data_IF_713912315321
#
_entry.id   IF_713912315321
#
_cell.length_a   1.000
_cell.length_b   1.000
_cell.length_c   1.000
_cell.angle_alpha   90.00
_cell.angle_beta   90.00
_cell.angle_gamma   90.00
#
_symmetry.space_group_name_H-M   'P 1'
#
loop_
_entity.id
_entity.type
_entity.pdbx_description
1 polymer ?
#
# COMPACT_ATOMS: atom_id res chain seq x y z
N UNK A 1 11.13 -29.64 2.67
CA UNK A 1 11.17 -28.69 3.92
C UNK A 1 12.67 -27.80 4.72
N UNK A 2 13.53 -27.29 3.67
CA UNK A 2 14.09 -25.90 3.89
C UNK A 2 13.21 -25.43 4.05
N UNK A 3 13.66 -24.52 5.41
CA UNK A 3 12.93 -23.04 5.76
C UNK A 3 13.41 -22.13 5.63
N UNK A 4 13.43 -21.78 4.73
CA UNK A 4 13.80 -20.04 3.92
C UNK A 4 12.85 -19.36 4.62
N UNK A 5 13.80 -18.08 5.46
CA UNK A 5 13.57 -17.05 6.24
C UNK A 5 13.12 -16.10 5.12
N UNK A 6 11.28 -15.46 5.30
CA UNK A 6 11.26 -14.07 5.36
C UNK A 6 11.23 -13.23 6.10
N UNK A 7 12.15 -12.47 6.34
CA UNK A 7 12.81 -11.62 7.75
C UNK A 7 12.45 -10.33 7.15
N UNK A 8 11.72 -9.94 6.46
CA UNK A 8 11.68 -7.87 5.90
C UNK A 8 10.72 -7.20 6.35
N UNK A 9 9.32 -7.66 6.83
CA UNK A 9 8.80 -6.51 7.62
C UNK A 9 8.28 -6.78 9.31
N UNK A 10 9.20 -6.52 10.09
CA UNK A 10 9.04 -6.02 10.84
C UNK A 10 10.38 -5.25 11.86
N UNK A 11 10.78 -3.83 11.08
CA UNK A 11 11.83 -3.39 11.49
C UNK A 11 11.49 -1.94 12.23
N UNK A 12 10.53 -1.74 13.55
CA UNK A 12 10.59 -1.16 14.54
C UNK A 12 10.75 -1.33 15.86
N UNK A 13 11.19 -2.75 16.49
CA UNK A 13 11.80 -2.28 17.61
C UNK A 13 13.58 -3.16 17.76
N UNK A 14 14.35 -2.79 18.80
CA UNK A 14 15.83 -3.11 18.81
C UNK A 14 15.87 -4.53 19.14
N UNK A 15 17.45 -4.99 18.68
CA UNK A 15 17.56 -6.38 18.65
C UNK A 15 17.72 -6.37 20.89
N UNK A 16 17.31 -7.21 21.04
CA UNK A 16 18.06 -8.10 22.05
C UNK A 16 17.90 -9.77 22.20
N UNK A 17 18.61 -10.87 22.53
CA UNK A 17 18.17 -11.72 21.33
C UNK A 17 17.18 -13.08 22.41
N UNK A 18 17.11 -14.04 22.30
CA UNK A 18 16.36 -15.00 22.41
C UNK A 18 14.94 -15.00 21.51
N UNK A 19 14.87 -15.29 20.26
CA UNK A 19 13.73 -15.47 19.52
C UNK A 19 13.30 -17.00 19.84
N UNK A 20 12.13 -17.30 20.40
CA UNK A 20 11.11 -18.21 20.46
C UNK A 20 11.25 -19.08 18.83
N UNK A 21 11.85 -20.38 19.18
CA UNK A 21 12.40 -21.28 17.37
C UNK A 21 11.28 -21.99 17.34
N UNK A 22 10.79 -21.58 16.37
CA UNK A 22 9.67 -22.22 15.27
C UNK A 22 9.42 -23.89 16.00
N UNK A 23 10.60 -24.31 16.51
CA UNK A 23 10.67 -26.54 16.92
C UNK A 23 9.47 -26.39 17.84
N UNK A 24 9.88 -25.24 18.59
CA UNK A 24 8.80 -25.35 20.04
C UNK A 24 7.12 -25.49 20.01
N UNK A 25 7.00 -24.24 19.04
CA UNK A 25 5.70 -24.28 18.53
C UNK A 25 4.68 -25.78 17.52
N UNK A 26 6.02 -25.58 16.59
CA UNK A 26 5.50 -27.14 16.28
C UNK A 26 5.41 -28.69 17.55
N UNK A 27 6.63 -28.30 18.35
CA UNK A 27 6.24 -29.61 19.52
C UNK A 27 5.22 -29.65 20.27
N UNK A 28 4.41 -27.74 20.41
CA UNK A 28 3.12 -27.92 21.32
C UNK A 28 2.00 -28.74 20.16
N UNK A 29 2.26 -28.11 19.38
CA UNK A 29 1.26 -28.59 18.21
C UNK A 29 0.82 -30.54 18.46
N UNK A 30 2.18 -30.94 17.77
CA UNK A 30 2.06 -32.55 17.87
C UNK A 30 1.63 -32.85 19.49
N UNK A 31 1.84 -32.16 20.92
CA UNK A 31 1.53 -33.00 21.62
C UNK A 31 0.28 -33.13 21.74
N UNK A 32 -0.65 -32.13 20.81
CA UNK A 32 -1.81 -32.34 21.36
C UNK A 32 -2.17 -34.20 20.76
N UNK A 33 -1.47 -34.77 19.97
CA UNK A 33 -1.91 -36.11 19.56
C UNK A 33 -1.42 -36.94 20.10
N UNK A 34 -0.63 -36.54 21.62
CA UNK A 34 -0.69 -38.13 22.58
C UNK A 34 -1.64 -37.65 23.32
N UNK A 35 -2.40 -36.68 23.06
CA UNK A 35 -4.10 -36.55 24.34
C UNK A 35 -5.34 -36.98 23.17
N UNK A 36 -5.37 -37.54 22.47
CA UNK A 36 -6.40 -38.27 21.71
C UNK A 36 -7.39 -39.34 22.17
N UNK A 37 -6.74 -39.75 23.80
CA UNK A 37 -7.45 -40.93 24.51
C UNK A 37 -8.07 -40.26 25.58
N UNK A 38 -7.97 -38.84 26.15
CA UNK A 38 -9.18 -38.43 27.19
C UNK A 38 -9.93 -36.79 26.57
N UNK A 39 -11.46 -37.09 26.63
CA UNK A 39 -12.23 -35.89 26.51
C UNK A 39 -11.63 -34.37 26.55
N UNK A 40 -12.36 -33.67 25.31
CA UNK A 40 -12.42 -32.46 25.62
C UNK A 40 -11.01 -31.72 25.45
N UNK A 41 -10.11 -31.69 24.65
CA UNK A 41 -8.92 -30.69 24.15
C UNK A 41 -8.95 -30.66 23.09
N UNK A 42 -8.46 -29.10 22.65
CA UNK A 42 -8.73 -28.73 21.37
C UNK A 42 -7.83 -29.20 20.67
N UNK A 43 -8.14 -30.49 19.54
CA UNK A 43 -7.18 -30.97 18.85
C UNK A 43 -6.80 -30.04 17.43
N UNK A 44 -7.52 -29.04 17.42
CA UNK A 44 -7.78 -28.28 16.11
C UNK A 44 -6.68 -28.21 15.36
N UNK A 45 -5.26 -27.93 16.01
CA UNK A 45 -3.97 -27.85 15.66
C UNK A 45 -3.10 -28.78 15.19
N UNK A 46 -3.26 -30.16 15.87
CA UNK A 46 -2.95 -31.20 15.29
C UNK A 46 -3.49 -31.40 14.21
N UNK A 47 -4.81 -31.28 13.95
CA UNK A 47 -5.14 -32.22 12.85
C UNK A 47 -5.31 -31.20 11.60
N UNK A 48 -5.27 -30.30 11.75
CA UNK A 48 -5.07 -28.95 10.63
C UNK A 48 -3.65 -29.76 10.44
N UNK A 49 -2.37 -29.36 11.29
CA UNK A 49 -1.43 -29.95 10.59
C UNK A 49 -0.91 -31.25 9.53
N UNK A 50 -1.48 -32.19 10.27
CA UNK A 50 -1.61 -33.52 9.37
C UNK A 50 -2.95 -33.79 8.60
N UNK A 51 -3.59 -32.71 8.16
CA UNK A 51 -4.54 -32.77 7.18
C UNK A 51 -3.78 -33.12 5.48
N UNK A 52 -4.24 -34.29 5.24
CA UNK A 52 -3.47 -34.81 3.91
C UNK A 52 -3.79 -33.89 2.63
N UNK A 53 -4.54 -33.43 2.64
CA UNK A 53 -5.12 -32.71 1.92
C UNK A 53 -4.76 -31.15 1.77
N UNK A 54 -4.15 -30.52 2.77
CA UNK A 54 -3.36 -29.24 3.15
C UNK A 54 -2.13 -29.54 2.64
N UNK A 55 -1.60 -28.72 1.48
CA UNK A 55 -0.49 -28.69 1.57
C UNK A 55 0.22 -27.51 1.23
N UNK A 56 -0.11 -26.37 0.97
CA UNK A 56 0.24 -24.92 1.57
C UNK A 56 0.16 -24.84 2.99
N UNK A 57 1.11 -23.99 3.22
CA UNK A 57 1.43 -23.71 4.89
C UNK A 57 2.44 -22.08 4.47
N UNK A 58 1.25 -21.02 4.88
CA UNK A 58 1.91 -19.41 5.38
C UNK A 58 2.28 -19.62 6.80
N UNK A 59 2.83 -18.99 7.45
CA UNK A 59 3.29 -18.69 8.89
C UNK A 59 4.03 -17.06 9.00
N UNK A 60 2.80 -16.31 10.33
CA UNK A 60 3.84 -15.12 10.54
C UNK A 60 4.53 -15.28 11.70
N UNK A 61 5.49 -14.39 12.46
CA UNK A 61 5.60 -14.14 13.80
C UNK A 61 5.71 -13.19 14.21
N UNK A 62 5.06 -12.59 15.01
CA UNK A 62 4.69 -11.33 15.59
C UNK A 62 5.34 -11.23 17.25
N UNK A 63 6.25 -10.42 17.62
CA UNK A 63 6.66 -10.42 18.83
C UNK A 63 6.44 -8.76 19.26
N UNK A 64 5.87 -8.92 20.35
CA UNK A 64 5.33 -7.19 20.92
C UNK A 64 5.36 -7.47 22.82
N UNK A 65 5.47 -5.87 23.12
CA UNK A 65 5.56 -6.44 24.55
C UNK A 65 4.78 -5.59 25.16
N UNK A 66 3.66 -5.88 26.49
CA UNK A 66 2.87 -5.36 27.06
C UNK A 66 3.37 -5.65 28.92
N UNK A 67 4.09 -3.78 28.81
CA UNK A 67 4.55 -4.26 30.42
C UNK A 67 5.84 -4.33 30.34
N UNK A 68 6.27 -5.25 31.19
CA UNK A 68 7.23 -6.30 31.15
C UNK A 68 7.60 -7.55 30.81
N UNK A 69 6.39 -7.87 30.35
CA UNK A 69 6.14 -9.50 29.35
C UNK A 69 5.89 -9.55 27.76
N UNK A 70 7.21 -9.50 27.36
CA UNK A 70 7.27 -10.53 26.08
C UNK A 70 6.53 -10.92 25.50
N UNK A 71 5.27 -11.05 24.48
CA UNK A 71 4.33 -11.91 24.10
C UNK A 71 5.25 -11.84 22.73
N UNK A 72 4.96 -13.53 22.45
CA UNK A 72 5.34 -13.96 20.84
C UNK A 72 4.21 -14.99 20.16
N UNK A 73 3.87 -14.28 19.03
CA UNK A 73 2.45 -14.75 18.38
C UNK A 73 2.98 -15.29 17.07
N UNK A 74 2.59 -16.80 16.86
CA UNK A 74 3.07 -17.17 15.67
C UNK A 74 1.38 -17.53 15.32
N UNK A 75 1.33 -17.00 13.55
CA UNK A 75 -0.07 -17.39 13.09
C UNK A 75 0.38 -18.08 12.12
N UNK A 76 -0.50 -19.32 11.35
CA UNK A 76 -0.30 -20.23 10.31
C UNK A 76 -1.36 -20.51 9.49
N UNK A 77 -1.27 -19.98 8.24
CA UNK A 77 -2.93 -20.04 7.20
C UNK A 77 -2.54 -21.66 6.67
N UNK A 78 -3.04 -22.24 6.58
CA UNK A 78 -3.50 -23.23 5.86
C UNK A 78 -3.94 -23.56 4.60
N UNK A 79 -3.63 -24.15 3.75
CA UNK A 79 -4.11 -24.21 1.82
C UNK A 79 -4.11 -25.53 1.60
N UNK A 80 -4.99 -26.46 0.87
CA UNK A 80 -6.54 -26.39 1.36
C UNK A 80 -6.71 -25.92 2.47
N UNK A 81 -7.90 -25.57 3.20
CA UNK A 81 -8.29 -25.66 4.39
C UNK A 81 -8.80 -26.79 4.72
N UNK A 82 -8.01 -27.80 6.18
CA UNK A 82 -8.44 -28.53 7.04
C UNK A 82 -9.78 -28.76 7.86
N UNK A 83 -9.76 -29.68 9.02
CA UNK A 83 -10.52 -29.36 9.95
C UNK A 83 -11.85 -29.54 9.73
N UNK A 84 -12.83 -30.47 8.19
CA UNK A 84 -13.63 -30.29 8.43
C UNK A 84 -14.89 -31.60 8.73
N UNK A 85 -15.37 -31.28 9.82
CA UNK A 85 -16.14 -31.51 10.59
C UNK A 85 -16.66 -32.91 10.09
N UNK A 86 -16.80 -34.29 10.20
CA UNK A 86 -17.41 -35.24 9.65
C UNK A 86 -16.09 -35.81 8.88
N UNK A 87 -14.81 -35.35 8.37
CA UNK A 87 -14.00 -35.63 7.63
C UNK A 87 -12.82 -36.26 8.43
N UNK A 88 -12.00 -37.80 7.12
CA UNK A 88 -11.32 -38.16 7.59
C UNK A 88 -10.01 -37.15 7.39
N UNK A 89 -8.71 -37.25 8.55
CA UNK A 89 -7.60 -36.19 8.58
C UNK A 89 -6.81 -36.80 7.45
N UNK A 90 -6.87 -38.03 6.67
CA UNK A 90 -5.80 -38.98 5.41
C UNK A 90 -6.23 -40.41 5.59
N UNK A 91 -6.23 -40.75 4.25
CA UNK A 91 -6.76 -42.55 3.93
C UNK A 91 -5.47 -43.00 4.30
N UNK A 92 -6.25 -44.34 5.71
CA UNK A 92 -5.38 -45.13 5.39
C UNK A 92 -4.66 -46.10 5.18
N UNK A 93 -3.58 -46.80 4.75
CA UNK A 93 -2.90 -47.22 4.03
C UNK A 93 -1.47 -47.69 3.50
N UNK A 94 -0.85 -48.01 3.05
CA UNK A 94 0.65 -48.30 2.75
C UNK A 94 1.07 -46.65 2.62
N UNK A 95 1.74 -46.18 2.53
CA UNK A 95 2.61 -44.96 2.22
C UNK A 95 2.55 -44.74 0.86
N UNK A 96 2.00 -43.82 0.38
CA UNK A 96 2.41 -43.08 -1.39
C UNK A 96 1.34 -43.81 -2.08
N UNK A 97 0.71 -45.08 -1.67
CA UNK A 97 -0.09 -45.48 -2.57
C UNK A 97 -1.14 -45.60 -2.95
N UNK A 98 -1.70 -44.22 -2.70
CA UNK A 98 -2.79 -43.20 -3.32
C UNK A 98 -2.50 -41.73 -3.52
N UNK A 99 -1.10 -41.20 -4.00
CA UNK A 99 -0.97 -39.98 -4.27
C UNK A 99 -1.54 -39.49 -5.60
N UNK A 100 -2.13 -40.19 -6.43
CA UNK A 100 -3.29 -39.44 -7.75
C UNK A 100 -2.06 -39.78 -8.81
N UNK A 101 -2.24 -37.82 -8.85
CA UNK A 101 -1.20 -37.69 -9.99
C UNK A 101 0.32 -36.99 -9.23
N UNK A 102 0.17 -36.60 -8.54
CA UNK A 102 0.97 -36.58 -7.68
C UNK A 102 2.61 -37.94 -7.75
N UNK A 103 3.62 -37.23 -7.07
CA UNK A 103 4.36 -38.43 -7.22
C UNK A 103 4.75 -39.00 -5.33
N UNK A 104 5.67 -40.04 -4.89
CA UNK A 104 5.95 -40.38 -3.72
C UNK A 104 7.36 -38.97 -4.26
N UNK A 105 7.70 -38.75 -2.90
CA UNK A 105 8.67 -37.65 -2.57
C UNK A 105 10.01 -38.56 -2.02
N UNK A 106 10.87 -38.65 -2.43
CA UNK A 106 12.13 -39.16 -2.35
C UNK A 106 13.27 -38.36 -1.06
N UNK A 107 12.87 -37.45 -0.81
CA UNK A 107 13.59 -36.85 0.56
C UNK A 107 12.49 -37.06 2.20
N UNK A 108 11.31 -36.81 1.40
CA UNK A 108 10.43 -36.83 2.65
C UNK A 108 9.69 -38.62 2.33
N UNK A 109 10.35 -39.68 2.44
CA UNK A 109 9.42 -40.80 2.21
C UNK A 109 8.34 -40.86 2.78
N UNK A 110 6.71 -41.26 2.37
CA UNK A 110 5.70 -41.04 2.55
C UNK A 110 4.41 -39.95 2.21
N UNK A 111 5.26 -39.11 2.17
CA UNK A 111 4.46 -37.87 1.18
C UNK A 111 4.57 -38.20 -0.18
N UNK A 112 3.55 -37.33 -0.59
CA UNK A 112 3.18 -36.79 -1.72
C UNK A 112 3.80 -35.43 -2.18
N UNK A 113 4.05 -35.30 -3.67
CA UNK A 113 4.89 -34.39 -4.43
C UNK A 113 4.29 -33.89 -5.53
N UNK A 114 3.80 -32.72 -5.57
CA UNK A 114 3.56 -31.98 -6.98
C UNK A 114 4.90 -32.09 -7.46
N UNK A 115 4.45 -32.67 -8.84
CA UNK A 115 6.05 -32.35 -9.58
C UNK A 115 5.80 -30.89 -10.25
N UNK A 116 4.99 -30.55 -10.66
CA UNK A 116 4.56 -29.17 -11.20
C UNK A 116 4.96 -27.94 -10.47
N UNK A 117 4.87 -28.38 -9.69
CA UNK A 117 4.82 -26.79 -8.29
C UNK A 117 6.38 -27.23 -8.12
N UNK A 118 7.08 -28.08 -8.02
CA UNK A 118 8.19 -27.95 -7.67
C UNK A 118 9.14 -27.81 -9.19
N UNK A 119 8.63 -27.80 -10.33
CA UNK A 119 9.51 -27.09 -11.39
C UNK A 119 8.71 -25.52 -11.43
N UNK A 120 7.31 -24.90 -10.70
CA UNK A 120 7.21 -23.69 -10.48
C UNK A 120 8.23 -22.89 -9.68
N UNK A 121 8.46 -23.28 -8.64
CA UNK A 121 9.15 -22.60 -7.79
C UNK A 121 10.66 -22.70 -8.01
N UNK A 122 11.28 -23.81 -8.60
CA UNK A 122 12.83 -23.83 -8.98
C UNK A 122 12.79 -23.02 -10.01
N UNK A 123 11.52 -22.86 -11.40
CA UNK A 123 11.56 -21.91 -12.42
C UNK A 123 11.74 -20.67 -11.95
N UNK A 124 10.57 -20.29 -10.71
CA UNK A 124 10.29 -18.94 -10.86
C UNK A 124 11.34 -17.96 -10.11
N UNK A 125 11.43 -19.02 -8.70
CA UNK A 125 12.24 -18.14 -7.53
C UNK A 125 13.66 -17.58 -7.63
N UNK A 126 14.34 -17.70 -8.97
CA UNK A 126 15.31 -17.23 -9.35
C UNK A 126 14.99 -16.30 -9.98
N UNK A 127 13.44 -15.91 -10.54
CA UNK A 127 13.76 -14.71 -11.26
C UNK A 127 13.02 -13.54 -10.18
N UNK A 128 12.33 -14.14 -9.21
CA UNK A 128 11.41 -13.36 -8.59
C UNK A 128 12.90 -12.42 -7.25
N UNK A 129 13.77 -13.55 -7.13
CA UNK A 129 14.96 -13.07 -6.23
C UNK A 129 15.82 -11.96 -7.21
N UNK A 130 15.44 -12.03 -8.64
CA UNK A 130 16.86 -11.52 -9.59
C UNK A 130 15.79 -9.78 -9.84
N UNK A 131 14.44 -9.61 -10.06
CA UNK A 131 13.18 -8.64 -9.69
C UNK A 131 13.97 -7.94 -8.25
N UNK A 132 13.64 -8.75 -7.27
CA UNK A 132 13.92 -8.01 -6.20
C UNK A 132 15.12 -7.51 -5.65
N UNK A 133 16.49 -8.24 -5.79
CA UNK A 133 17.55 -7.72 -5.74
C UNK A 133 18.21 -6.40 -6.73
N UNK A 134 17.64 -6.58 -7.66
CA UNK A 134 18.01 -5.60 -9.10
C UNK A 134 17.23 -4.21 -9.34
N UNK A 135 15.53 -4.50 -8.56
CA UNK A 135 14.48 -3.13 -8.63
C UNK A 135 14.05 -2.79 -7.23
N UNK A 136 14.48 -3.33 -6.36
CA UNK A 136 14.52 -2.59 -4.59
C UNK A 136 15.91 -1.83 -4.48
N UNK A 137 16.76 -1.58 -4.75
CA UNK A 137 17.63 -0.63 -4.47
C UNK A 137 17.58 0.58 -5.24
N UNK A 138 16.98 0.81 -6.41
CA UNK A 138 16.68 2.20 -7.31
C UNK A 138 15.35 2.18 -6.76
N UNK A 139 14.83 1.50 -6.21
CA UNK A 139 13.19 2.19 -4.92
C UNK A 139 13.55 2.95 -4.36
N UNK A 140 15.08 2.19 -3.16
CA UNK A 140 15.17 3.10 -2.21
C UNK A 140 15.81 4.43 -2.48
N UNK A 141 16.88 4.34 -3.51
CA UNK A 141 17.54 5.48 -4.04
C UNK A 141 16.40 6.22 -4.48
N UNK A 142 15.24 6.05 -5.18
CA UNK A 142 14.08 7.32 -5.89
C UNK A 142 13.62 7.60 -4.30
N UNK A 143 13.13 6.74 -2.99
CA UNK A 143 12.66 7.72 -2.02
C UNK A 143 13.64 7.81 -1.48
N UNK A 144 14.62 7.80 -1.26
CA UNK A 144 15.47 8.51 -0.35
C UNK A 144 15.87 9.51 -1.14
N UNK A 145 16.17 9.82 -2.08
CA UNK A 145 16.51 10.92 -2.63
C UNK A 145 15.39 12.14 -3.48
N UNK A 146 14.47 11.81 -3.64
CA UNK A 146 13.34 12.70 -3.85
C UNK A 146 12.59 12.79 -2.24
N UNK A 147 11.94 12.07 -1.96
CA UNK A 147 11.62 12.56 -0.48
C UNK A 147 12.08 13.46 0.39
N UNK A 148 13.47 13.81 0.90
CA UNK A 148 13.41 15.19 1.38
C UNK A 148 13.18 16.46 0.24
N UNK A 149 12.92 16.19 -1.13
CA UNK A 149 13.29 17.50 -1.60
C UNK A 149 11.76 18.16 -2.01
N UNK A 150 10.63 16.86 -1.77
CA UNK A 150 9.31 17.34 -1.66
C UNK A 150 8.98 17.56 0.12
N UNK A 151 9.45 17.52 0.87
CA UNK A 151 9.05 17.58 2.69
C UNK A 151 9.88 19.06 2.15
N UNK A 152 11.04 19.51 1.59
CA UNK A 152 11.71 20.30 1.45
C UNK A 152 10.69 21.36 0.57
N UNK A 153 10.18 21.15 -0.38
CA UNK A 153 8.73 22.12 -0.64
C UNK A 153 8.03 22.12 0.12
N UNK A 154 6.89 20.98 0.15
CA UNK A 154 5.74 21.41 1.06
C UNK A 154 6.54 22.14 2.71
N UNK A 155 7.36 22.18 3.24
CA UNK A 155 7.67 22.89 4.40
C UNK A 155 8.11 24.17 4.07
N UNK A 156 8.86 24.32 3.10
CA UNK A 156 8.73 25.97 3.04
C UNK A 156 8.05 26.73 1.63
N UNK A 157 7.14 26.65 1.21
CA UNK A 157 6.50 26.51 0.18
C UNK A 157 4.69 27.15 0.78
N UNK A 158 4.75 25.77 1.40
CA UNK A 158 3.57 26.00 1.90
C UNK A 158 2.91 26.75 2.77
N UNK A 159 3.55 27.58 3.86
CA UNK A 159 3.57 28.41 4.45
C UNK A 159 3.45 29.63 3.98
N UNK A 160 4.18 29.92 2.63
CA UNK A 160 4.02 31.61 1.59
C UNK A 160 2.10 31.71 1.13
N UNK A 161 2.00 30.12 0.95
CA UNK A 161 0.88 29.84 0.51
C UNK A 161 -0.32 30.29 1.61
N UNK A 162 -0.28 29.94 2.39
CA UNK A 162 -1.57 29.94 3.75
C UNK A 162 -0.89 31.57 3.78
N UNK A 163 0.11 31.92 4.41
CA UNK A 163 -0.16 33.30 4.29
C UNK A 163 -0.62 34.46 3.42
N UNK A 164 -0.30 34.17 1.83
CA UNK A 164 -0.69 34.68 0.81
C UNK A 164 -2.64 34.66 1.15
N UNK A 165 -3.13 33.00 1.45
CA UNK A 165 -4.71 33.44 1.52
C UNK A 165 -4.48 33.92 2.83
N UNK A 166 -4.87 33.79 3.92
CA UNK A 166 -4.59 34.79 4.65
C UNK A 166 -4.71 35.69 4.95
N UNK A 167 -3.89 36.40 3.99
CA UNK A 167 -3.83 37.75 4.04
C UNK A 167 -4.89 38.63 3.04
N UNK A 168 -4.97 37.82 1.92
CA UNK A 168 -5.91 38.33 1.16
C UNK A 168 -7.72 38.06 0.72
N UNK A 169 -7.61 37.04 1.82
CA UNK A 169 -8.93 36.63 1.91
C UNK A 169 -10.12 37.90 2.38
N UNK A 170 -9.17 38.83 3.77
CA UNK A 170 -10.11 39.58 4.04
C UNK A 170 -10.22 40.70 3.60
N UNK A 171 -9.24 40.87 2.84
CA UNK A 171 -9.40 42.60 1.98
C UNK A 171 -10.19 42.20 0.76
N UNK A 172 -10.47 40.60 0.43
CA UNK A 172 -11.05 40.30 -1.29
C UNK A 172 -12.40 40.58 -0.26
N UNK A 173 -13.15 39.99 0.84
CA UNK A 173 -14.20 39.81 1.62
C UNK A 173 -14.59 41.60 1.86
N UNK A 174 -13.86 42.25 2.37
CA UNK A 174 -13.86 43.76 2.58
C UNK A 174 -13.92 44.44 1.44
N UNK A 175 -13.66 44.22 0.23
CA UNK A 175 -13.51 44.79 -1.11
C UNK A 175 -15.02 44.45 -1.60
N UNK A 176 -15.64 43.02 -1.52
CA UNK A 176 -16.84 42.70 -2.00
C UNK A 176 -17.98 42.67 -1.20
N UNK A 177 -17.62 43.19 0.00
CA UNK A 177 -18.51 43.74 0.96
C UNK A 177 -19.29 45.09 0.98
N UNK A 178 -17.84 45.81 0.32
CA UNK A 178 -18.51 47.06 0.47
C UNK A 178 -18.77 47.65 -1.32
N UNK A 179 -18.26 46.60 -2.45
CA UNK A 179 -18.64 47.15 -3.65
C UNK A 179 -20.06 46.53 -3.71
N UNK A 180 -21.03 45.37 -3.77
CA UNK A 180 -21.76 44.60 -4.05
C UNK A 180 -22.96 45.64 -3.48
N UNK A 181 -23.08 46.34 -2.78
CA UNK A 181 -24.16 47.20 -2.73
C UNK A 181 -24.18 48.46 -3.22
N UNK A 182 -23.21 48.98 -3.89
CA UNK A 182 -22.69 49.83 -4.25
C UNK A 182 -23.34 50.04 -5.92
N UNK A 183 -22.47 48.42 -6.34
CA UNK A 183 -23.59 47.70 -7.56
C UNK A 183 -24.82 47.68 -7.83
N UNK A 184 -25.24 46.89 -6.67
CA UNK A 184 -26.69 46.94 -6.15
C UNK A 184 -27.58 48.33 -6.57
N UNK A 185 -27.18 49.27 -5.90
CA UNK A 185 -27.89 50.21 -6.12
C UNK A 185 -27.71 51.20 -7.17
N UNK A 186 -26.38 51.10 -7.81
CA UNK A 186 -26.18 51.86 -9.11
C UNK A 186 -27.17 50.70 -10.00
N UNK A 187 -27.58 49.68 -10.41
CA UNK A 187 -27.88 48.77 -11.37
C UNK A 187 -29.55 49.02 -10.88
N UNK A 188 -30.13 49.10 -9.54
CA UNK A 188 -31.41 49.64 -9.80
C UNK A 188 -31.75 50.88 -9.77
N UNK A 189 -30.91 51.65 -9.95
CA UNK A 189 -31.42 53.12 -10.28
C UNK A 189 -31.20 53.52 -11.61
N UNK A 190 -30.71 52.57 -12.71
CA UNK A 190 -30.41 52.92 -13.95
C UNK A 190 -31.59 52.45 -15.01
N UNK A 191 -32.72 51.66 -14.29
CA UNK A 191 -33.84 51.72 -15.34
C UNK A 191 -34.97 52.81 -15.89
N UNK A 192 -35.07 53.96 -15.21
CA UNK A 192 -36.10 54.82 -15.37
C UNK A 192 -35.57 56.18 -16.17
N UNK A 193 -35.94 56.12 -17.50
CA UNK A 193 -35.47 57.70 -18.17
C UNK A 193 -34.10 57.94 -18.33
N UNK A 194 -33.73 57.95 -19.55
CA UNK A 194 -32.11 57.94 -20.15
C UNK A 194 -31.95 59.11 -19.46
N UNK A 195 -31.66 60.36 -19.50
CA UNK A 195 -31.20 61.57 -19.11
C UNK A 195 -31.61 61.55 -17.46
N UNK A 196 -32.35 61.30 -16.68
CA UNK A 196 -31.71 61.50 -15.28
C UNK A 196 -31.41 60.22 -14.92
N UNK A 197 -31.30 58.92 -15.65
CA UNK A 197 -30.28 57.71 -15.30
C UNK A 197 -28.90 58.22 -16.04
N UNK A 198 -28.26 58.70 -16.76
CA UNK A 198 -26.96 59.16 -16.30
C UNK A 198 -26.62 60.14 -15.37
N UNK A 199 -27.50 61.25 -15.39
CA UNK A 199 -27.03 61.97 -14.15
C UNK A 199 -27.31 61.36 -12.38
N UNK A 200 -27.52 60.27 -12.42
CA UNK A 200 -27.79 59.38 -10.83
C UNK A 200 -26.58 58.50 -11.20
N UNK A 201 -26.59 57.18 -12.47
CA UNK A 201 -25.52 56.43 -12.44
C UNK A 201 -24.14 56.97 -12.33
N UNK A 202 -23.77 57.84 -13.06
CA UNK A 202 -22.11 58.45 -13.51
C UNK A 202 -21.66 58.53 -11.55
N UNK A 203 -22.20 59.53 -10.40
CA UNK A 203 -21.57 59.53 -9.16
C UNK A 203 -21.52 58.48 -8.74
N UNK A 204 -22.64 57.68 -9.16
CA UNK A 204 -22.60 56.10 -8.36
C UNK A 204 -21.51 55.26 -8.51
N UNK A 205 -21.28 55.27 -9.83
CA UNK A 205 -20.60 54.68 -10.45
C UNK A 205 -18.86 54.84 -10.00
N UNK A 206 -19.19 56.39 -10.10
CA UNK A 206 -17.48 57.39 -9.68
C UNK A 206 -17.17 56.62 -7.92
N UNK A 207 -18.29 56.52 -6.95
CA UNK A 207 -18.09 56.40 -6.13
C UNK A 207 -17.93 54.91 -5.65
N UNK A 208 -18.31 53.94 -6.23
CA UNK A 208 -17.69 53.01 -6.51
C UNK A 208 -16.39 52.32 -6.45
N UNK A 209 -16.20 52.61 -7.86
CA UNK A 209 -14.48 52.74 -8.33
C UNK A 209 -13.73 53.30 -7.28
N UNK A 210 -14.35 54.68 -6.67
CA UNK A 210 -13.55 55.31 -5.71
C UNK A 210 -12.90 54.58 -4.60
N UNK A 211 -14.31 53.38 -4.14
CA UNK A 211 -13.93 52.66 -2.79
C UNK A 211 -12.99 51.55 -3.52
N UNK A 212 -13.69 50.71 -4.54
CA UNK A 212 -13.12 49.59 -5.24
C UNK A 212 -12.16 49.46 -5.20
N UNK A 213 -11.48 50.60 -6.46
CA UNK A 213 -9.89 50.61 -6.81
C UNK A 213 -8.91 50.41 -5.58
N UNK A 214 -8.82 51.26 -4.68
CA UNK A 214 -7.84 51.47 -3.36
C UNK A 214 -7.73 50.08 -2.82
N UNK A 215 -9.26 49.36 -2.88
CA UNK A 215 -8.91 48.43 -1.88
C UNK A 215 -8.30 46.89 -2.83
N UNK A 216 -8.78 46.74 -3.78
CA UNK A 216 -7.89 46.07 -5.09
C UNK A 216 -6.72 46.08 -4.95
N UNK A 217 -6.32 47.78 -5.34
CA UNK A 217 -4.92 48.34 -5.64
C UNK A 217 -4.00 48.06 -4.16
N UNK A 218 -4.47 47.78 -2.68
CA UNK A 218 -3.57 47.61 -1.53
C UNK A 218 -3.88 46.13 -1.73
N UNK A 219 -4.55 44.78 -2.15
CA UNK A 219 -5.06 43.43 -2.29
C UNK A 219 -3.75 43.17 -2.51
N UNK A 220 -3.60 43.70 -4.19
CA UNK A 220 -2.67 43.03 -5.34
C UNK A 220 -1.45 43.64 -4.48
N UNK A 221 -1.38 44.85 -4.32
CA UNK A 221 0.07 45.17 -3.66
C UNK A 221 1.20 44.58 -2.93
N UNK A 222 0.12 44.01 -2.02
CA UNK A 222 0.38 43.27 -0.33
C UNK A 222 0.17 41.57 -1.16
N UNK A 223 -0.30 41.29 -1.81
CA UNK A 223 -0.30 39.88 -1.88
C UNK A 223 0.26 39.51 -3.06
N UNK A 224 0.50 40.29 -4.33
CA UNK A 224 1.48 40.06 -5.54
C UNK A 224 3.22 39.28 -4.47
N UNK A 225 3.69 40.34 -3.94
CA UNK A 225 4.43 39.87 -3.59
C UNK A 225 5.12 38.67 -2.97
N UNK A 226 3.94 37.67 -2.08
CA UNK A 226 4.06 36.73 -1.55
C UNK A 226 3.32 35.51 -2.68
N UNK A 227 3.08 35.90 -3.87
CA UNK A 227 2.79 34.76 -4.60
C UNK A 227 4.37 34.65 -5.31
N UNK A 228 4.42 35.79 -5.92
CA UNK A 228 5.76 35.49 -6.48
C UNK A 228 7.19 35.34 -6.23
N UNK A 229 6.83 35.28 -4.65
CA UNK A 229 8.20 34.81 -3.74
C UNK A 229 7.70 32.95 -3.13
N UNK A 230 6.15 32.80 -3.19
CA UNK A 230 6.25 31.13 -2.91
C UNK A 230 6.38 30.40 -4.51
N UNK A 231 5.94 31.10 -5.97
CA UNK A 231 6.55 30.50 -7.05
C UNK A 231 8.15 30.68 -7.14
N UNK A 232 8.43 31.36 -6.74
CA UNK A 232 10.14 31.33 -6.85
C UNK A 232 10.83 30.72 -6.33
N UNK A 233 10.27 29.91 -4.84
CA UNK A 233 10.83 29.35 -3.92
C UNK A 233 10.20 27.47 -4.37
N UNK A 234 8.77 27.42 -4.90
CA UNK A 234 8.35 26.26 -4.90
C UNK A 234 8.91 25.46 -6.71
N UNK A 235 9.07 26.62 -7.46
CA UNK A 235 9.51 26.26 -9.11
C UNK A 235 11.20 25.61 -9.28
N UNK A 236 12.18 26.59 -8.50
CA UNK A 236 13.08 25.47 -8.09
C UNK A 236 13.40 24.26 -8.01
N UNK A 237 12.54 23.94 -6.36
CA UNK A 237 12.55 22.79 -5.96
C UNK A 237 11.49 21.45 -6.38
N UNK A 238 10.61 21.67 -7.31
CA UNK A 238 9.84 21.15 -8.09
C UNK A 238 10.85 20.69 -9.03
N UNK A 239 11.41 21.37 -10.05
CA UNK A 239 12.03 21.29 -10.70
C UNK A 239 13.28 20.18 -10.53
N UNK A 240 14.17 20.63 -9.36
CA UNK A 240 14.93 19.71 -8.66
C UNK A 240 14.52 18.01 -8.29
N UNK A 241 13.70 18.58 -8.04
CA UNK A 241 12.37 16.69 -7.66
C UNK A 241 12.23 15.77 -8.92
N UNK A 242 11.87 16.31 -9.95
CA UNK A 242 11.67 15.92 -11.36
C UNK A 242 13.09 15.52 -11.68
N UNK A 243 13.95 16.45 -11.88
CA UNK A 243 14.98 15.86 -12.42
C UNK A 243 16.14 14.73 -11.83
N UNK A 244 15.56 14.68 -10.35
CA UNK A 244 16.23 13.60 -9.69
C UNK A 244 15.44 12.20 -9.30
N UNK A 245 13.94 12.11 -9.05
CA UNK A 245 13.25 11.31 -9.44
C UNK A 245 12.54 11.07 -10.70
N UNK A 246 12.38 11.59 -11.91
CA UNK A 246 12.33 10.69 -13.48
C UNK A 246 13.80 9.89 -13.66
N UNK A 247 14.84 9.98 -14.00
CA UNK A 247 15.56 9.32 -14.24
C UNK A 247 15.92 7.78 -13.40
N UNK A 248 15.90 7.89 -11.75
CA UNK A 248 15.98 6.86 -11.55
C UNK A 248 14.04 5.92 -11.61
N UNK A 249 13.12 6.00 -11.46
CA UNK A 249 11.79 5.53 -12.02
C UNK A 249 12.01 4.85 -13.25
N UNK A 250 12.13 5.46 -14.31
CA UNK A 250 12.90 5.11 -15.49
C UNK A 250 13.59 4.07 -15.50
N UNK A 251 14.68 4.30 -14.29
CA UNK A 251 15.83 3.08 -14.56
C UNK A 251 14.95 1.88 -13.79
N UNK A 252 14.31 2.00 -12.56
CA UNK A 252 13.71 1.31 -12.03
C UNK A 252 12.70 0.51 -13.32
N UNK A 253 11.72 0.99 -13.71
CA UNK A 253 10.99 0.11 -15.40
C UNK A 253 11.66 -0.40 -16.13
N UNK A 254 12.87 0.34 -16.03
CA UNK A 254 13.94 -0.48 -17.53
C UNK A 254 14.39 -1.55 -16.89
N UNK A 255 14.68 -2.14 -15.55
CA UNK A 255 14.78 -3.28 -15.20
C UNK A 255 14.06 -4.16 -14.44
N UNK A 256 12.82 -3.47 -14.33
CA UNK A 256 11.76 -4.60 -13.70
C UNK A 256 11.44 -4.78 -14.53
N UNK A 257 10.53 -4.16 -15.55
CA UNK A 257 9.32 -4.72 -16.59
C UNK A 257 9.88 -6.09 -17.44
N UNK A 258 11.66 -6.04 -17.89
CA UNK A 258 11.42 -7.60 -18.76
C UNK A 258 11.58 -8.48 -17.50
N UNK A 259 12.12 -8.38 -16.13
CA UNK A 259 12.04 -9.85 -15.33
C UNK A 259 10.65 -9.95 -14.92
N UNK A 260 9.58 -8.95 -14.80
CA UNK A 260 7.96 -9.43 -14.61
C UNK A 260 7.74 -9.81 -15.36
N UNK A 261 8.08 -9.79 -17.00
CA UNK A 261 7.62 -10.10 -18.27
C UNK A 261 8.11 -11.93 -18.40
N UNK A 262 9.34 -11.65 -17.98
CA UNK A 262 10.36 -13.36 -17.88
C UNK A 262 9.22 -13.87 -17.04
N UNK A 263 9.18 -13.57 -15.63
CA UNK A 263 8.39 -14.27 -14.45
C UNK A 263 7.17 -14.98 -14.85
N UNK A 264 6.28 -13.88 -15.54
CA UNK A 264 4.50 -14.19 -15.52
C UNK A 264 5.43 -15.03 -16.86
N UNK A 265 5.33 -15.08 -17.81
CA UNK A 265 5.49 -15.55 -18.96
C UNK A 265 5.49 -17.13 -18.80
N UNK A 266 7.27 -17.30 -17.48
CA UNK A 266 7.75 -18.92 -17.60
C UNK A 266 6.42 -19.45 -16.43
N UNK A 267 6.41 -18.88 -15.44
CA UNK A 267 5.77 -19.37 -14.44
C UNK A 267 3.69 -19.43 -14.56
N UNK A 268 3.55 -18.18 -15.62
CA UNK A 268 1.89 -19.07 -15.71
C UNK A 268 1.28 -19.97 -15.92
N UNK A 269 2.47 -20.54 -17.27
CA UNK A 269 1.34 -21.74 -17.65
C UNK A 269 1.52 -22.83 -16.55
N UNK A 270 2.63 -22.71 -15.59
CA UNK A 270 2.80 -24.37 -14.51
C UNK A 270 2.19 -24.00 -13.81
N UNK A 271 1.20 -22.69 -13.44
CA UNK A 271 0.49 -22.73 -12.25
C UNK A 271 -1.13 -23.05 -12.62
N UNK A 272 -1.26 -22.55 -14.16
CA UNK A 272 -2.32 -22.99 -14.49
C UNK A 272 -2.98 -24.48 -14.77
N UNK A 273 -1.41 -25.54 -15.06
CA UNK A 273 -1.45 -26.68 -15.52
C UNK A 273 -1.98 -27.36 -13.65
N UNK A 274 -1.04 -26.54 -13.00
CA UNK A 274 -1.26 -27.64 -11.49
C UNK A 274 -2.65 -27.25 -11.33
N UNK A 275 -3.37 -26.12 -11.51
CA UNK A 275 -4.60 -25.91 -11.31
C UNK A 275 -5.79 -26.61 -11.84
N UNK A 276 -5.61 -27.04 -13.11
CA UNK A 276 -5.93 -27.86 -14.19
C UNK A 276 -6.11 -29.50 -13.39
N UNK A 277 -4.93 -29.57 -13.64
CA UNK A 277 -5.13 -31.18 -12.82
C UNK A 277 -5.03 -31.52 -11.75
N UNK A 278 -5.28 -30.18 -10.33
CA UNK A 278 -5.29 -30.13 -9.03
C UNK A 278 -6.42 -29.73 -8.54
N UNK A 279 -7.51 -29.39 -9.21
CA UNK A 279 -8.84 -28.53 -9.18
C UNK A 279 -9.85 -30.16 -8.85
N UNK A 280 -10.38 -30.52 -7.49
CA UNK A 280 -11.49 -31.41 -7.57
C UNK A 280 -12.56 -29.94 -8.06
N UNK A 281 -13.54 -30.62 -8.84
CA UNK A 281 -14.66 -30.05 -9.39
C UNK A 281 -15.71 -29.45 -8.05
N UNK A 282 -15.31 -28.34 -8.08
CA UNK A 282 -16.09 -27.32 -7.03
C UNK A 282 -16.54 -26.30 -8.17
N UNK A 283 -17.75 -26.93 -8.92
CA UNK A 283 -18.92 -26.34 -9.20
C UNK A 283 -19.36 -25.11 -8.03
N UNK A 284 -19.30 -23.82 -8.20
CA UNK A 284 -19.92 -22.81 -7.77
C UNK A 284 -21.85 -23.13 -7.36
N UNK A 285 -22.06 -23.68 -5.71
CA UNK A 285 -23.06 -23.75 -5.74
C UNK A 285 -23.58 -22.18 -5.35
N UNK A 286 -24.55 -21.43 -5.79
CA UNK A 286 -25.12 -20.26 -5.32
C UNK A 286 -25.85 -20.50 -4.30
#
# INVERSE_FOLDING_TARGET
MEWETIQEEASLVHPTGIEPRLPVIGSLVYSECSTLDHAAIEVGHYTQVVWANTYQVGCGYIKYQVGSTTYNYVVCNYGPAGNYVGQELYKTGEACSQCGTMVCDTTYPGLCRDPLLELYWRDSDPLLELYWRDSDPLLELYWRDSDPLLELHWRDSDPLLELHWHDSDPLLELHWRDSDPLLELYWRDSDPLLELHWRVSDPLLDLHWSVSDPLLELHWRDSDPLLELHWRVSDPLQELHWRVSDPLLELHWRVSDPLLELYWRDSDPLLDLHHRDNVPAIAFFY
#
